data_IF_888715594015
#
_entry.id   IF_888715594015
#
_cell.length_a   1.000
_cell.length_b   1.000
_cell.length_c   1.000
_cell.angle_alpha   90.00
_cell.angle_beta   90.00
_cell.angle_gamma   90.00
#
_symmetry.space_group_name_H-M   'P 1'
#
loop_
_entity.id
_entity.type
_entity.pdbx_description
1 polymer ?
#
# COMPACT_ATOMS: atom_id res chain seq x y z
N UNK A 1 73.36 8.40 42.14
CA UNK A 1 72.69 7.54 41.25
C UNK A 1 71.57 8.07 40.64
N UNK A 2 71.12 8.22 39.51
CA UNK A 2 70.10 8.57 38.44
C UNK A 2 69.17 9.43 38.94
N UNK A 3 69.09 10.58 38.41
CA UNK A 3 69.14 11.33 37.32
C UNK A 3 67.24 11.52 37.30
N UNK A 4 67.44 13.06 36.92
CA UNK A 4 66.05 13.70 36.90
C UNK A 4 64.97 13.86 35.91
N UNK A 5 63.79 14.04 36.04
CA UNK A 5 62.96 14.77 34.65
C UNK A 5 61.43 14.94 35.78
N UNK A 6 60.91 15.97 35.56
CA UNK A 6 59.63 16.99 35.93
C UNK A 6 59.21 16.76 34.56
N UNK A 7 57.83 17.11 34.56
CA UNK A 7 56.97 17.92 33.63
C UNK A 7 56.10 16.51 32.76
N UNK A 8 54.95 17.41 31.91
CA UNK A 8 53.66 16.89 32.75
C UNK A 8 52.20 16.56 31.47
N UNK A 9 51.28 16.74 31.53
CA UNK A 9 50.22 16.83 30.53
C UNK A 9 49.77 15.88 29.26
N UNK A 10 48.58 15.22 29.15
CA UNK A 10 47.88 14.57 28.02
C UNK A 10 47.08 13.82 28.75
N UNK A 11 45.34 14.22 28.84
CA UNK A 11 44.22 14.08 27.99
C UNK A 11 43.79 13.19 27.05
N UNK A 12 43.37 12.41 26.88
CA UNK A 12 42.68 11.91 26.10
C UNK A 12 41.12 10.59 26.62
N UNK A 13 40.03 11.97 26.39
CA UNK A 13 39.38 11.75 25.89
C UNK A 13 38.60 10.10 25.54
N UNK A 14 37.75 9.67 25.99
CA UNK A 14 36.72 8.28 25.85
C UNK A 14 35.39 8.72 25.48
N UNK A 15 34.90 9.52 24.52
CA UNK A 15 33.86 9.93 23.78
C UNK A 15 33.71 8.82 22.86
N UNK A 16 33.62 7.32 23.40
CA UNK A 16 33.42 6.09 21.85
C UNK A 16 32.49 6.65 20.93
N UNK A 17 32.61 7.48 19.74
CA UNK A 17 31.37 7.85 19.09
C UNK A 17 30.55 6.39 18.45
N UNK A 18 29.42 6.67 19.06
CA UNK A 18 28.22 5.87 17.98
C UNK A 18 28.03 6.62 17.04
N UNK A 19 28.89 6.95 16.20
CA UNK A 19 28.12 7.18 14.73
C UNK A 19 27.29 6.18 14.26
N UNK A 20 25.98 6.01 14.79
CA UNK A 20 25.61 5.41 13.81
C UNK A 20 25.34 6.01 12.64
N UNK A 21 24.81 5.35 11.83
CA UNK A 21 24.62 5.86 10.07
C UNK A 21 23.38 5.91 10.22
N UNK A 22 22.75 7.30 10.14
CA UNK A 22 20.98 7.83 10.35
C UNK A 22 21.40 7.36 8.35
N UNK A 23 20.71 6.52 8.16
CA UNK A 23 20.34 6.01 6.66
C UNK A 23 18.82 6.99 6.92
N UNK A 24 18.87 8.13 5.86
CA UNK A 24 17.61 8.67 5.74
C UNK A 24 16.28 7.87 5.69
N UNK A 25 15.48 8.23 6.78
CA UNK A 25 14.16 7.48 6.38
C UNK A 25 13.34 8.53 5.31
N UNK A 26 13.42 7.93 4.14
CA UNK A 26 12.77 8.68 2.76
C UNK A 26 11.25 8.36 2.63
N UNK A 27 10.55 8.96 3.13
CA UNK A 27 9.10 8.31 2.85
C UNK A 27 8.26 8.55 1.43
N UNK A 28 8.52 7.24 1.01
CA UNK A 28 8.21 6.91 -0.22
C UNK A 28 7.42 7.26 -1.14
N UNK A 29 6.63 8.86 -0.59
CA UNK A 29 5.04 9.08 -1.10
C UNK A 29 4.57 8.76 -2.19
N UNK A 30 5.81 9.01 -2.88
CA UNK A 30 5.67 9.29 -4.68
C UNK A 30 4.94 8.01 -5.24
N UNK A 31 5.23 6.99 -4.58
CA UNK A 31 4.55 5.80 -5.34
C UNK A 31 2.91 5.64 -4.99
N UNK A 32 2.82 6.31 -4.60
CA UNK A 32 0.83 6.43 -4.63
C UNK A 32 0.35 7.15 -6.10
N UNK A 33 1.45 7.69 -6.85
CA UNK A 33 0.96 8.24 -7.98
C UNK A 33 1.21 7.46 -9.09
N UNK A 34 1.94 6.31 -8.91
CA UNK A 34 2.85 5.45 -9.78
C UNK A 34 1.38 4.43 -10.19
N UNK A 35 0.39 4.43 -9.48
CA UNK A 35 -0.88 3.44 -9.64
C UNK A 35 -2.20 4.06 -9.53
N UNK A 36 -3.48 3.78 -10.35
CA UNK A 36 -4.40 4.51 -10.86
C UNK A 36 -5.60 4.92 -9.27
N UNK A 37 -6.16 5.53 -9.00
CA UNK A 37 -7.44 5.73 -7.96
C UNK A 37 -7.13 5.65 -6.73
N UNK A 38 -5.60 5.71 -6.25
CA UNK A 38 -5.07 6.06 -5.05
C UNK A 38 -5.58 6.53 -3.81
N UNK A 39 -6.00 7.80 -4.88
CA UNK A 39 -7.28 8.84 -3.68
C UNK A 39 -8.27 8.47 -3.47
N UNK A 40 -9.19 7.52 -4.20
CA UNK A 40 -10.23 7.04 -3.31
C UNK A 40 -9.86 6.37 -2.65
N UNK A 41 -9.01 5.13 -2.41
CA UNK A 41 -8.64 4.42 -1.20
C UNK A 41 -7.74 5.24 -0.26
N UNK A 42 -8.04 6.69 -0.23
CA UNK A 42 -7.31 7.67 0.85
C UNK A 42 -6.40 8.01 0.98
N UNK A 43 -5.71 7.81 -0.37
CA UNK A 43 -4.28 8.47 -1.20
C UNK A 43 -2.81 8.38 0.29
N UNK A 44 -3.22 6.90 1.10
CA UNK A 44 -2.84 7.19 2.28
C UNK A 44 -1.75 6.00 1.87
N UNK A 45 -1.04 6.18 3.06
CA UNK A 45 0.24 4.61 2.83
C UNK A 45 0.14 3.70 3.24
N UNK A 46 -1.04 3.64 3.74
CA UNK A 46 -1.96 2.13 4.04
C UNK A 46 -1.97 1.05 2.62
N UNK A 47 -2.26 2.11 1.52
CA UNK A 47 -2.62 1.33 0.33
C UNK A 47 -0.92 0.45 0.09
N UNK A 48 -0.18 0.89 0.71
CA UNK A 48 1.12 -0.03 0.48
C UNK A 48 1.89 -0.96 2.04
N UNK A 49 0.63 -0.66 3.25
CA UNK A 49 1.36 -0.13 4.61
C UNK A 49 0.46 -0.98 5.89
N UNK A 50 0.56 -1.72 6.39
CA UNK A 50 -0.70 -2.15 7.19
C UNK A 50 -1.30 -0.80 8.38
N UNK A 51 -0.43 0.05 8.87
CA UNK A 51 -0.57 1.02 9.43
C UNK A 51 0.27 2.41 9.02
N UNK A 52 0.23 2.73 8.26
CA UNK A 52 1.19 4.01 7.77
C UNK A 52 3.06 3.60 7.29
N UNK A 53 3.16 4.54 6.74
CA UNK A 53 4.57 4.69 6.13
C UNK A 53 5.40 4.10 7.21
N UNK A 54 6.34 3.77 6.71
CA UNK A 54 7.49 2.67 7.10
C UNK A 54 6.94 1.42 8.76
N UNK A 55 6.00 1.48 8.45
CA UNK A 55 5.24 -0.01 8.91
C UNK A 55 5.33 -1.26 8.24
N UNK A 56 5.09 -2.24 8.75
CA UNK A 56 4.89 -3.74 7.97
C UNK A 56 4.27 -3.19 6.65
N UNK A 57 4.27 -3.90 5.36
CA UNK A 57 3.72 -3.96 4.36
C UNK A 57 2.78 -5.18 3.95
N UNK A 58 1.52 -4.38 3.80
CA UNK A 58 0.31 -5.71 3.02
C UNK A 58 0.59 -6.06 1.93
N UNK A 59 -0.46 -7.29 1.91
CA UNK A 59 0.19 -8.32 0.77
C UNK A 59 0.14 -7.45 -0.86
N UNK A 60 -0.57 -6.29 -0.81
CA UNK A 60 -0.15 -5.44 -2.09
C UNK A 60 0.94 -4.40 -2.04
N UNK A 61 1.76 -4.28 -0.94
CA UNK A 61 2.73 -3.17 -0.71
C UNK A 61 4.36 -4.47 -1.08
N UNK A 62 3.67 -5.80 -0.51
CA UNK A 62 5.12 -6.88 -0.73
C UNK A 62 4.66 -7.06 -2.61
N UNK A 63 3.61 -7.16 -2.97
CA UNK A 63 3.65 -7.25 -4.19
C UNK A 63 4.58 -6.19 -4.92
N UNK A 64 4.22 -5.07 -4.64
CA UNK A 64 4.79 -3.82 -5.64
C UNK A 64 6.79 -4.04 -5.19
N UNK A 65 7.02 -4.40 -3.88
CA UNK A 65 8.33 -4.74 -3.49
C UNK A 65 9.29 -5.25 -4.77
N UNK A 66 8.47 -6.75 -4.61
CA UNK A 66 8.82 -7.44 -5.57
C UNK A 66 9.07 -6.89 -7.04
N UNK A 67 8.82 -5.48 -7.63
CA UNK A 67 8.74 -5.34 -8.71
C UNK A 67 9.82 -4.26 -8.93
N UNK A 68 10.49 -3.78 -7.56
CA UNK A 68 11.79 -2.03 -7.53
C UNK A 68 12.47 -2.93 -7.04
N UNK A 69 13.60 -1.70 -6.82
CA UNK A 69 14.97 -2.10 -6.04
C UNK A 69 14.60 -1.42 -4.87
N UNK A 70 15.32 -2.00 -4.09
CA UNK A 70 15.38 -0.85 -2.63
C UNK A 70 16.42 0.43 -3.32
N UNK A 71 15.68 1.17 -2.80
CA UNK A 71 15.94 2.83 -3.12
C UNK A 71 15.47 3.21 -4.46
N UNK A 72 15.32 2.52 -5.14
CA UNK A 72 14.86 2.73 -6.65
C UNK A 72 12.89 3.68 -6.97
N UNK A 73 12.87 4.07 -7.63
CA UNK A 73 12.02 4.74 -8.83
C UNK A 73 11.37 4.22 -9.63
N UNK A 74 11.23 2.62 -9.89
CA UNK A 74 10.83 2.23 -10.95
C UNK A 74 9.38 2.13 -11.08
N UNK A 75 8.60 2.31 -11.94
CA UNK A 75 7.42 2.17 -12.76
C UNK A 75 7.02 0.72 -12.48
N UNK A 76 6.11 0.73 -11.28
CA UNK A 76 5.38 -0.83 -11.25
C UNK A 76 4.10 -1.42 -11.23
N UNK A 77 3.66 -0.35 -11.53
CA UNK A 77 2.09 -0.86 -12.52
C UNK A 77 1.75 -0.79 -13.83
N UNK A 78 1.54 -1.91 -14.04
CA UNK A 78 0.85 -2.72 -15.17
C UNK A 78 0.62 -3.97 -15.46
N UNK A 79 0.34 -4.76 -16.66
CA UNK A 79 -0.33 -6.03 -16.52
C UNK A 79 -0.63 -6.80 -15.29
N UNK A 80 1.11 -7.07 -15.04
CA UNK A 80 0.92 -8.48 -14.48
C UNK A 80 0.70 -7.98 -12.89
N UNK A 81 0.93 -6.99 -12.48
CA UNK A 81 0.49 -6.04 -10.79
C UNK A 81 -1.27 -6.02 -10.96
N UNK A 82 -1.61 -5.77 -12.05
CA UNK A 82 -2.95 -5.41 -12.34
C UNK A 82 -4.07 -6.77 -12.04
N UNK A 83 -3.51 -7.70 -12.83
CA UNK A 83 -4.24 -9.27 -12.74
C UNK A 83 -3.58 -9.94 -11.41
N UNK A 84 -3.24 -9.75 -10.54
CA UNK A 84 -2.68 -10.12 -9.49
C UNK A 84 -3.77 -9.26 -8.64
N UNK A 85 -4.51 -11.11 -7.37
CA UNK A 85 -4.93 -10.58 -6.24
C UNK A 85 -4.11 -10.56 -4.84
N UNK A 86 -3.50 -9.79 -4.43
CA UNK A 86 -2.28 -9.55 -3.37
C UNK A 86 -2.66 -10.09 -2.02
N UNK A 87 -4.11 -9.05 -1.79
CA UNK A 87 -4.62 -9.54 -0.59
C UNK A 87 -5.63 -10.57 -0.05
N UNK A 88 -5.77 -11.29 -1.59
CA UNK A 88 -6.53 -12.80 -1.20
C UNK A 88 -7.93 -12.76 -1.56
N UNK A 89 -8.79 -12.10 -1.62
CA UNK A 89 -10.18 -11.57 -1.34
C UNK A 89 -10.81 -12.10 -2.36
N UNK A 90 -9.75 -12.66 -3.56
CA UNK A 90 -10.94 -13.06 -4.92
C UNK A 90 -10.95 -11.97 -5.71
N UNK A 91 -10.70 -10.83 -5.49
CA UNK A 91 -10.95 -9.72 -6.36
C UNK A 91 -9.09 -9.26 -7.17
N UNK A 92 -8.91 -9.43 -8.37
CA UNK A 92 -7.90 -8.83 -8.29
C UNK A 92 -7.69 -6.87 -8.85
N UNK A 93 -5.90 -6.77 -8.40
CA UNK A 93 -5.93 -5.37 -8.08
C UNK A 93 -6.36 -4.30 -9.02
N UNK A 94 -6.10 -4.54 -10.47
CA UNK A 94 -6.75 -4.14 -11.71
C UNK A 94 -8.50 -3.56 -11.58
N UNK A 95 -9.19 -4.90 -10.62
CA UNK A 95 -10.61 -4.46 -11.01
C UNK A 95 -10.89 -3.35 -9.98
N UNK A 96 -9.92 -3.51 -8.68
CA UNK A 96 -9.99 -2.97 -7.30
C UNK A 96 -9.86 -1.61 -7.64
N UNK A 97 -8.70 -1.44 -8.55
CA UNK A 97 -8.28 0.09 -8.79
C UNK A 97 -8.86 0.51 -10.30
N UNK A 98 -9.84 -0.08 -10.61
CA UNK A 98 -10.97 0.23 -12.20
C UNK A 98 -9.92 0.43 -12.97
N UNK A 99 -8.96 -0.30 -12.99
CA UNK A 99 -7.99 -0.51 -14.46
C UNK A 99 -7.77 -2.46 -14.48
N UNK A 100 -8.82 -2.63 -15.21
CA UNK A 100 -7.74 -4.28 -14.84
C UNK A 100 -7.55 -4.71 -16.03
N UNK A 101 -6.98 -4.40 -17.14
CA UNK A 101 -5.87 -4.35 -17.84
C UNK A 101 -4.16 -4.02 -17.34
N UNK A 102 -4.37 -3.03 -16.37
CA UNK A 102 -3.02 -2.49 -15.98
C UNK A 102 -2.55 -1.75 -16.74
N UNK A 103 -3.47 -0.88 -17.97
CA UNK A 103 -2.98 -0.29 -19.07
C UNK A 103 -2.51 1.15 -18.63
N UNK A 104 -3.16 1.67 -17.36
CA UNK A 104 -2.85 3.01 -16.96
C UNK A 104 -1.14 3.50 -16.53
N UNK A 105 -1.13 5.04 -16.69
CA UNK A 105 0.29 5.55 -16.69
C UNK A 105 -0.13 6.80 -15.85
N UNK A 106 1.14 7.01 -15.20
CA UNK A 106 1.03 8.04 -14.00
C UNK A 106 0.65 9.84 -15.01
N UNK A 107 0.28 10.07 -14.81
CA UNK A 107 -0.77 11.22 -15.25
C UNK A 107 -1.54 11.21 -16.15
N UNK A 108 -1.99 10.21 -16.81
CA UNK A 108 -3.34 9.53 -17.86
C UNK A 108 -4.04 10.15 -16.65
N UNK A 109 -5.51 10.03 -17.08
CA UNK A 109 -7.34 10.15 -16.31
C UNK A 109 -7.27 8.85 -15.81
N UNK A 110 -7.78 9.30 -14.71
CA UNK A 110 -8.22 8.16 -13.60
C UNK A 110 -9.28 6.90 -14.07
N UNK A 111 -8.79 5.39 -14.32
CA UNK A 111 -9.31 4.66 -15.14
C UNK A 111 -10.82 4.17 -14.23
N UNK A 112 -11.85 4.11 -14.86
CA UNK A 112 -12.98 3.19 -14.17
C UNK A 112 -13.75 4.56 -13.61
N UNK A 113 -14.06 3.59 -12.40
CA UNK A 113 -15.64 4.85 -11.67
C UNK A 113 -14.99 4.85 -10.11
N UNK A 114 -15.07 5.66 -9.95
CA UNK A 114 -13.98 6.41 -8.25
C UNK A 114 -15.16 5.76 -7.27
N UNK A 115 -16.21 5.17 -7.02
CA UNK A 115 -17.64 5.14 -6.42
C UNK A 115 -17.07 3.28 -6.70
N UNK A 116 -17.08 2.34 -7.69
CA UNK A 116 -16.28 1.66 -7.82
C UNK A 116 -14.61 0.80 -7.10
N UNK A 117 -14.17 1.66 -6.73
CA UNK A 117 -13.12 1.51 -6.37
C UNK A 117 -13.02 1.23 -4.95
N UNK A 118 -11.57 -0.06 -4.64
CA UNK A 118 -11.78 -1.23 -3.17
C UNK A 118 -9.95 -1.21 -3.05
N UNK A 119 -9.84 -1.18 -1.72
CA UNK A 119 -8.01 -1.40 -1.41
C UNK A 119 -7.72 -2.53 -1.43
N UNK A 120 -6.61 -2.93 -2.29
CA UNK A 120 -6.11 -3.61 -2.76
C UNK A 120 -4.95 -4.80 -2.05
N UNK A 121 -4.65 -3.96 -1.18
CA UNK A 121 -4.35 -4.66 0.15
C UNK A 121 -4.75 -4.87 1.62
N UNK A 122 -6.55 -4.80 1.81
CA UNK A 122 -7.29 -5.08 2.34
C UNK A 122 -8.57 -5.98 2.11
N UNK A 123 -8.48 -7.40 2.54
CA UNK A 123 -9.26 -7.81 1.73
C UNK A 123 -10.80 -7.94 2.54
N UNK A 124 -11.05 -7.01 3.55
CA UNK A 124 -11.98 -6.69 3.54
C UNK A 124 -12.55 -5.39 3.14
N UNK A 125 -12.06 -5.40 2.27
CA UNK A 125 -12.35 -3.99 1.08
C UNK A 125 -13.52 -4.11 0.35
N UNK A 126 -14.92 -4.09 0.18
CA UNK A 126 -15.70 -4.58 -0.98
C UNK A 126 -16.85 -3.59 -1.31
N UNK A 127 -17.29 -3.70 -2.48
CA UNK A 127 -18.58 -2.59 -2.83
C UNK A 127 -19.62 -3.51 -2.19
N UNK A 128 -20.20 -2.61 -1.13
CA UNK A 128 -21.64 -2.72 -0.93
C UNK A 128 -22.39 -2.97 -1.85
N UNK A 129 -22.63 -3.90 -2.48
CA UNK A 129 -23.85 -3.91 -3.21
C UNK A 129 -25.13 -4.18 -2.53
N UNK A 130 -25.53 -3.11 -2.19
CA UNK A 130 -26.95 -3.33 -2.01
C UNK A 130 -28.02 -4.28 -2.60
N UNK A 131 -27.98 -5.36 -2.37
CA UNK A 131 -28.01 -6.23 -3.31
C UNK A 131 -30.14 -6.07 -2.55
N UNK A 132 -31.15 -4.80 -3.36
CA UNK A 132 -32.04 -4.53 -3.44
C UNK A 132 -32.78 -5.43 -4.10
N UNK A 133 -32.51 -6.81 -3.61
CA UNK A 133 -33.29 -8.14 -3.70
C UNK A 133 -33.45 -7.89 -2.02
N UNK A 134 -34.62 -6.68 -1.69
CA UNK A 134 -35.13 -6.44 -0.23
C UNK A 134 -36.02 -7.69 0.05
N UNK A 135 -35.56 -8.63 0.96
CA UNK A 135 -36.16 -9.98 1.48
C UNK A 135 -37.86 -9.66 1.36
N UNK A 136 -38.02 -10.31 0.05
CA UNK A 136 -39.17 -10.45 -0.66
C UNK A 136 -39.55 -12.00 0.55
N UNK A 137 -40.51 -11.54 1.50
CA UNK A 137 -40.67 -12.77 2.26
C UNK A 137 -41.38 -13.77 1.37
N UNK A 138 -41.05 -15.21 1.59
CA UNK A 138 -41.79 -16.03 0.97
C UNK A 138 -43.25 -15.73 1.01
N UNK A 139 -43.88 -15.17 1.81
CA UNK A 139 -45.38 -14.49 1.99
C UNK A 139 -45.89 -13.54 0.72
N UNK A 140 -44.69 -12.48 0.69
CA UNK A 140 -45.27 -11.96 -0.17
C UNK A 140 -44.85 -12.49 -1.40
N UNK A 141 -44.10 -13.30 -1.68
CA UNK A 141 -44.02 -14.48 -3.12
C UNK A 141 -45.40 -15.15 -3.45
N UNK A 142 -46.07 -15.89 -2.10
CA UNK A 142 -46.64 -16.89 -2.02
C UNK A 142 -48.13 -16.00 -2.66
N UNK A 143 -48.51 -14.78 -2.21
CA UNK A 143 -49.42 -13.57 -2.15
C UNK A 143 -49.71 -13.21 -3.89
N UNK A 144 -48.26 -13.40 -4.69
CA UNK A 144 -48.40 -12.85 -6.17
C UNK A 144 -48.78 -14.24 -6.57
N UNK A 145 -48.49 -15.41 -6.33
CA UNK A 145 -48.78 -16.55 -6.83
C UNK A 145 -50.35 -17.19 -6.62
N UNK A 146 -51.01 -16.70 -5.79
CA UNK A 146 -52.39 -17.03 -5.64
C UNK A 146 -53.54 -16.06 -5.93
N UNK A 147 -53.04 -15.37 -7.10
CA UNK A 147 -54.05 -14.12 -7.29
C UNK A 147 -53.93 -14.05 -8.66
N UNK A 148 -53.66 -15.24 -9.63
CA UNK A 148 -54.09 -15.86 -10.39
C UNK A 148 -55.22 -16.71 -10.74
#
# INVERSE_FOLDING_TARGET
MINRRVVPVAVAVALMGLLGSLTPADARGFRGNMMPNTAAVGASCNTCHTSGGGTPRNGFGLAIEALVTPGGTEVFWGPALAALDSDGDGVPNGVELGDPTGSWTEGSDQPGDAALVTHPGDDSSFIQTVTAVGEASWATVKSIIRGQ
#
